data_IF_891510699459
#
_entry.id   IF_891510699459
#
_cell.length_a   1.000
_cell.length_b   1.000
_cell.length_c   1.000
_cell.angle_alpha   90.00
_cell.angle_beta   90.00
_cell.angle_gamma   90.00
#
_symmetry.space_group_name_H-M   'P 1'
#
loop_
_entity.id
_entity.type
_entity.pdbx_description
1 polymer ?
#
# COMPACT_ATOMS: atom_id res chain seq x y z
N UNK A 1 3.42 10.02 33.67
CA UNK A 1 4.34 9.21 32.56
C UNK A 1 3.81 9.38 30.97
N UNK A 2 4.28 9.82 30.26
CA UNK A 2 3.39 9.28 28.80
C UNK A 2 4.09 8.16 28.19
N UNK A 3 3.88 7.28 27.91
CA UNK A 3 4.56 5.92 27.18
C UNK A 3 2.82 5.63 26.53
N UNK A 4 3.08 6.06 25.33
CA UNK A 4 2.94 5.90 24.16
C UNK A 4 3.33 4.35 23.32
N UNK A 5 2.48 3.80 23.03
CA UNK A 5 2.82 2.41 22.25
C UNK A 5 1.06 2.57 21.59
N UNK A 6 1.39 3.15 20.64
CA UNK A 6 0.62 2.47 19.10
C UNK A 6 2.26 1.27 18.88
N UNK A 7 1.64 0.40 18.92
CA UNK A 7 2.10 -1.02 18.85
C UNK A 7 2.13 -0.55 16.76
N UNK A 8 2.93 -0.11 16.00
CA UNK A 8 3.00 -0.32 14.61
C UNK A 8 3.19 -1.71 14.71
N UNK A 9 2.04 -2.43 14.22
CA UNK A 9 2.39 -3.72 13.02
C UNK A 9 3.64 -4.21 12.53
N UNK A 10 4.45 -4.68 12.91
CA UNK A 10 5.24 -4.99 11.87
C UNK A 10 5.41 -5.68 10.54
N UNK A 11 3.72 -5.56 10.30
CA UNK A 11 3.16 -5.73 8.65
C UNK A 11 2.76 -4.29 8.70
N UNK A 12 3.20 -3.27 8.64
CA UNK A 12 2.46 -2.27 7.40
C UNK A 12 3.78 -1.58 6.68
N UNK A 13 3.38 -1.33 5.68
CA UNK A 13 4.73 -0.50 4.55
C UNK A 13 3.77 0.58 4.36
N UNK A 14 4.26 1.52 4.29
CA UNK A 14 4.03 3.33 3.66
C UNK A 14 3.77 3.10 2.31
N UNK A 15 3.61 3.88 1.89
CA UNK A 15 3.31 4.51 0.33
C UNK A 15 2.68 5.91 0.33
N UNK A 16 3.53 6.59 -0.78
CA UNK A 16 3.06 7.49 -1.37
C UNK A 16 1.72 7.99 -2.40
N UNK A 17 0.86 8.47 -2.12
CA UNK A 17 -0.19 8.68 -3.07
C UNK A 17 0.39 9.07 -4.91
N UNK A 18 0.12 8.51 -5.67
CA UNK A 18 0.59 9.30 -6.81
C UNK A 18 0.00 10.14 -7.36
N UNK A 19 -1.39 10.30 -6.90
CA UNK A 19 -2.09 11.24 -7.16
C UNK A 19 -1.99 12.90 -6.60
N UNK A 20 -1.95 12.98 -5.37
CA UNK A 20 -1.94 13.52 -4.14
C UNK A 20 -0.84 13.90 -3.46
N UNK A 21 0.17 12.87 -3.62
CA UNK A 21 1.28 12.90 -2.87
C UNK A 21 1.30 12.72 -1.41
N UNK A 22 -0.23 12.54 -1.02
CA UNK A 22 -0.17 11.93 0.77
C UNK A 22 0.53 10.52 1.10
N UNK A 23 1.20 10.45 2.26
CA UNK A 23 1.59 9.13 2.69
C UNK A 23 0.40 8.35 3.69
N UNK A 24 0.02 7.07 2.87
CA UNK A 24 -0.63 6.05 3.60
C UNK A 24 -0.15 4.70 4.04
N UNK A 25 -0.50 4.30 5.05
CA UNK A 25 -0.54 2.36 5.13
C UNK A 25 -1.38 1.55 4.54
N UNK A 26 -0.20 0.93 4.57
CA UNK A 26 -1.00 -0.59 3.76
C UNK A 26 -0.31 -1.87 4.50
N UNK A 27 -1.64 -2.24 5.05
CA UNK A 27 -1.61 -3.89 5.92
C UNK A 27 -1.71 -5.22 5.20
N UNK A 28 -0.13 -5.42 5.34
CA UNK A 28 0.47 -6.85 4.55
C UNK A 28 -0.04 -7.90 5.32
N UNK A 29 -0.61 -8.50 4.73
CA UNK A 29 -0.66 -10.61 5.57
C UNK A 29 0.55 -11.24 4.07
N UNK A 30 1.75 -11.27 4.52
CA UNK A 30 2.35 -11.68 3.90
C UNK A 30 2.39 -13.23 3.25
N UNK A 31 1.57 -13.40 3.90
CA UNK A 31 1.72 -14.93 2.94
C UNK A 31 0.68 -15.20 1.67
N UNK A 32 -0.48 -14.30 2.35
CA UNK A 32 -1.60 -14.27 0.99
C UNK A 32 -1.59 -13.03 -0.05
N UNK A 33 -1.01 -12.02 0.53
CA UNK A 33 -0.97 -10.58 0.02
C UNK A 33 0.36 -10.27 -1.17
N UNK A 34 0.95 -11.09 -1.12
CA UNK A 34 2.12 -11.27 -2.15
C UNK A 34 2.23 -11.82 -3.24
N UNK A 35 2.27 -11.13 -4.10
CA UNK A 35 2.07 -11.17 -5.85
C UNK A 35 0.80 -10.90 -5.72
N UNK A 36 -0.74 -10.16 -5.54
CA UNK A 36 -1.49 -10.13 -5.34
C UNK A 36 -1.78 -8.88 -5.28
N UNK A 37 -2.56 -8.38 -6.65
CA UNK A 37 -3.19 -7.10 -6.61
C UNK A 37 -4.25 -6.75 -6.18
N UNK A 38 -4.11 -6.23 -4.81
CA UNK A 38 -5.13 -5.28 -4.14
C UNK A 38 -5.67 -3.59 -4.39
N UNK A 39 -6.60 -3.67 -3.91
CA UNK A 39 -7.33 -2.15 -4.61
C UNK A 39 -7.71 -1.27 -3.03
N UNK A 40 -7.08 -0.13 -3.14
CA UNK A 40 -7.05 0.60 -2.09
C UNK A 40 -7.40 2.26 -1.99
N UNK A 41 -7.99 2.70 -1.02
CA UNK A 41 -8.55 3.84 -1.30
C UNK A 41 -7.24 4.98 -0.79
N UNK A 42 -6.66 6.01 -0.93
CA UNK A 42 -5.90 6.68 -0.69
C UNK A 42 -6.76 7.62 0.21
N UNK A 43 -6.57 7.97 1.63
CA UNK A 43 -7.33 7.95 2.74
C UNK A 43 -7.34 10.14 2.43
N UNK A 44 -6.29 10.66 1.62
CA UNK A 44 -6.51 12.08 1.53
C UNK A 44 -7.21 12.21 0.31
N UNK A 45 -7.21 11.79 -1.37
CA UNK A 45 -7.97 11.47 -2.36
C UNK A 45 -8.70 11.16 -2.95
N UNK A 46 -9.16 10.34 -2.28
CA UNK A 46 -10.29 8.84 -1.81
C UNK A 46 -10.01 8.32 -3.98
N UNK A 47 -8.82 8.32 -4.08
CA UNK A 47 -8.76 7.52 -5.67
C UNK A 47 -8.08 6.50 -5.26
N UNK A 48 -8.82 5.66 -5.96
CA UNK A 48 -8.58 3.97 -5.65
C UNK A 48 -7.32 4.15 -6.79
N UNK A 49 -6.08 3.22 -5.83
CA UNK A 49 -4.76 2.79 -6.30
C UNK A 49 -4.97 1.30 -6.22
N UNK A 50 -3.97 0.51 -7.12
CA UNK A 50 -3.52 -0.46 -7.30
C UNK A 50 -2.20 -0.52 -6.91
N UNK A 51 -2.47 -1.44 -5.60
CA UNK A 51 -0.85 -1.97 -4.84
C UNK A 51 -0.93 -3.44 -4.61
N UNK A 52 0.60 -4.02 -5.31
CA UNK A 52 1.11 -4.72 -5.45
C UNK A 52 2.64 -5.45 -4.28
N UNK A 53 2.28 -5.87 -3.28
CA UNK A 53 3.08 -6.63 -2.21
C UNK A 53 4.46 -7.56 -3.30
N UNK A 54 5.73 -7.48 -3.36
CA UNK A 54 6.77 -8.36 -4.44
C UNK A 54 7.86 -8.30 -3.00
N UNK A 55 8.39 -9.26 -3.58
CA UNK A 55 10.14 -9.68 -2.80
C UNK A 55 11.21 -8.48 -3.77
N UNK A 56 11.17 -7.54 -2.35
CA UNK A 56 12.83 -6.76 -2.79
C UNK A 56 14.05 -7.30 -3.03
N UNK A 57 14.95 -6.34 -2.88
CA UNK A 57 16.23 -7.08 -2.67
C UNK A 57 16.58 -6.74 -1.17
N UNK A 58 17.23 -8.18 -0.61
CA UNK A 58 17.88 -8.44 0.45
C UNK A 58 17.13 -8.49 1.37
N UNK A 59 15.96 -9.40 1.11
CA UNK A 59 14.83 -9.63 1.97
C UNK A 59 14.21 -9.31 2.16
N UNK A 60 13.90 -7.97 1.91
CA UNK A 60 13.03 -6.21 2.03
C UNK A 60 11.73 -6.66 1.33
N UNK A 61 10.48 -6.35 1.68
CA UNK A 61 9.48 -6.27 0.57
C UNK A 61 9.22 -5.01 -0.08
N UNK A 62 9.06 -5.18 -1.35
CA UNK A 62 8.82 -3.81 -1.96
C UNK A 62 7.28 -3.78 -2.26
N UNK A 63 6.66 -2.42 -1.94
CA UNK A 63 5.16 -2.03 -2.18
C UNK A 63 5.22 -1.44 -3.69
N UNK A 64 4.50 -2.03 -4.89
CA UNK A 64 4.61 -1.30 -6.39
C UNK A 64 2.64 -0.55 -6.09
N UNK A 65 3.21 0.73 -6.08
CA UNK A 65 2.00 0.85 -6.28
C UNK A 65 1.51 2.16 -7.69
N UNK A 66 0.53 1.70 -8.33
CA UNK A 66 -0.21 1.96 -9.57
C UNK A 66 -1.15 3.10 -9.24
N UNK A 67 -1.61 4.18 -10.07
CA UNK A 67 -2.63 5.04 -10.66
C UNK A 67 -3.22 4.04 -11.53
N UNK A 68 -4.46 3.73 -10.79
CA UNK A 68 -5.88 3.65 -11.43
C UNK A 68 -6.18 4.68 -12.61
N UNK A 69 -5.93 4.93 -13.75
CA UNK A 69 -6.48 5.81 -14.47
C UNK A 69 -7.60 5.35 -15.11
N UNK A 70 -8.60 5.55 -14.90
CA UNK A 70 -9.80 5.24 -15.53
C UNK A 70 -10.43 4.85 -16.93
N UNK A 71 -9.29 4.46 -17.47
CA UNK A 71 -9.18 4.03 -19.16
C UNK A 71 -8.82 2.63 -19.43
N UNK A 72 -8.70 1.76 -18.29
CA UNK A 72 -8.78 0.71 -18.32
C UNK A 72 -9.66 -0.54 -17.25
N UNK A 73 -10.77 -0.41 -17.47
CA UNK A 73 -11.99 -1.20 -17.30
C UNK A 73 -12.66 -1.17 -18.57
N UNK A 74 -12.22 -1.67 -19.35
CA UNK A 74 -12.99 -2.29 -20.22
C UNK A 74 -12.34 -4.00 -20.60
N UNK A 75 -13.40 -5.01 -19.80
CA UNK A 75 -13.82 -6.20 -20.73
C UNK A 75 -14.68 -6.84 -19.75
#
# INVERSE_FOLDING_TARGET
>A
MVTDKTMQSDSALEYMCPYCGAINDFQLETVRDMYHEQHESCGCCNKVLSLTAANGIGGRINLIVDSLDAELVIK
#
